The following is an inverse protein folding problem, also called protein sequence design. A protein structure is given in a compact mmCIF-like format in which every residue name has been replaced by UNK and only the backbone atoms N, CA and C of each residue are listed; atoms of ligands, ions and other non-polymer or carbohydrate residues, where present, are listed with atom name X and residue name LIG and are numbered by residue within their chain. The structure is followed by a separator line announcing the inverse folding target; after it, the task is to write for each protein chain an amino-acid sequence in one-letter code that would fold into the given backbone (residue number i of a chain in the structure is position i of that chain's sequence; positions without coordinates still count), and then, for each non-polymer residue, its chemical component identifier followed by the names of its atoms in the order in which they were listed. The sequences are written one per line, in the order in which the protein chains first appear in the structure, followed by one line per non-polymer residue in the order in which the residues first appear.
data_IF_663434712067
#
_entry.id   IF_663434712067
#
_cell.length_a   1.000
_cell.length_b   1.000
_cell.length_c   1.000
_cell.angle_alpha   90.00
_cell.angle_beta   90.00
_cell.angle_gamma   90.00
#
_symmetry.space_group_name_H-M   'P 1'
#
loop_
_entity.id
_entity.type
_entity.pdbx_description
1 polymer ?
#
# COMPACT_ATOMS: atom_id res chain seq x y z
N UNK A 1 11.59 6.66 -17.57
CA UNK A 1 13.01 6.71 -17.20
C UNK A 1 13.44 5.64 -16.20
N UNK A 2 14.69 5.50 -16.15
CA UNK A 2 14.88 3.88 -15.67
C UNK A 2 16.17 4.01 -14.41
N UNK A 3 16.07 3.21 -13.42
CA UNK A 3 17.43 3.35 -12.63
C UNK A 3 18.04 2.21 -12.46
N UNK A 4 19.49 2.09 -12.80
CA UNK A 4 20.05 1.41 -12.89
C UNK A 4 21.04 0.78 -11.61
N UNK A 5 20.81 -0.52 -10.80
CA UNK A 5 21.98 -0.43 -9.78
C UNK A 5 22.45 -1.95 -10.20
N UNK A 6 23.80 -1.73 -9.70
CA UNK A 6 25.15 -2.54 -9.66
C UNK A 6 25.43 -3.28 -8.86
N UNK A 7 25.14 -4.71 -8.37
CA UNK A 7 25.08 -4.86 -7.54
C UNK A 7 26.92 -5.32 -7.22
N UNK A 8 27.43 -4.96 -5.38
CA UNK A 8 28.43 -5.31 -5.68
C UNK A 8 29.14 -6.73 -5.99
N UNK A 9 30.26 -7.57 -5.21
CA UNK A 9 30.10 -8.53 -4.97
C UNK A 9 30.08 -9.42 -4.05
N UNK A 10 29.66 -8.58 -3.01
CA UNK A 10 29.40 -9.31 -1.41
C UNK A 10 27.86 -9.56 -1.74
N UNK A 11 27.83 -10.74 -1.28
CA UNK A 11 26.10 -11.31 -0.83
C UNK A 11 25.76 -9.77 0.21
N UNK A 12 24.35 -10.09 0.23
CA UNK A 12 23.59 -8.60 1.26
C UNK A 12 22.53 -8.28 0.70
N UNK A 13 21.51 -7.52 1.66
CA UNK A 13 20.62 -6.59 1.14
C UNK A 13 20.97 -4.64 1.49
N UNK A 14 20.92 -4.38 0.70
CA UNK A 14 20.36 -2.47 0.59
C UNK A 14 19.40 -2.14 0.43
N UNK A 15 19.04 -1.24 0.48
CA UNK A 15 17.77 -0.55 0.67
C UNK A 15 17.75 0.93 0.34
N UNK A 16 17.27 1.62 -0.55
CA UNK A 16 17.27 3.07 -0.80
C UNK A 16 16.30 3.89 -1.14
N UNK A 17 15.91 4.75 -0.56
CA UNK A 17 15.03 5.91 -0.62
C UNK A 17 14.56 6.48 -1.83
N UNK A 18 13.61 6.54 -2.64
CA UNK A 18 14.11 7.16 -3.53
C UNK A 18 12.72 8.32 -3.79
N UNK A 19 12.44 9.72 -4.16
CA UNK A 19 11.74 10.53 -4.07
C UNK A 19 10.92 10.87 -5.46
N UNK A 20 9.51 11.03 -6.03
CA UNK A 20 9.36 11.05 -7.42
C UNK A 20 8.58 12.57 -7.20
N UNK A 21 8.63 13.46 -8.04
CA UNK A 21 8.16 14.69 -8.29
C UNK A 21 7.38 14.38 -9.46
N UNK A 22 6.34 15.42 -9.67
CA UNK A 22 5.30 15.24 -10.87
C UNK A 22 5.33 16.80 -11.39
N UNK A 23 5.18 17.41 -12.56
CA UNK A 23 5.44 18.62 -12.88
C UNK A 23 4.72 19.16 -12.14
N UNK A 24 3.28 19.18 -11.52
CA UNK A 24 2.50 19.93 -10.56
C UNK A 24 3.03 19.95 -9.09
N UNK A 25 4.58 19.93 -9.15
CA UNK A 25 4.90 19.87 -7.76
C UNK A 25 4.67 18.42 -6.82
N UNK A 26 3.46 17.51 -6.67
CA UNK A 26 3.38 16.29 -6.23
C UNK A 26 4.25 15.41 -6.07
N UNK A 27 4.57 15.01 -4.57
CA UNK A 27 6.24 14.25 -4.37
C UNK A 27 5.75 12.73 -3.73
N UNK A 28 6.23 11.70 -4.03
CA UNK A 28 5.72 10.84 -3.55
C UNK A 28 7.23 9.95 -2.90
N UNK A 29 7.49 9.40 -2.26
CA UNK A 29 8.47 8.29 -1.58
C UNK A 29 8.25 6.58 -1.89
N UNK A 30 9.24 6.21 -2.66
CA UNK A 30 9.37 4.83 -2.44
C UNK A 30 10.41 4.42 -1.75
N UNK A 31 10.76 2.93 -1.79
CA UNK A 31 11.53 2.28 -1.30
C UNK A 31 12.13 1.13 -2.65
N UNK A 32 13.36 1.38 -2.93
CA UNK A 32 13.85 -0.39 -3.64
C UNK A 32 14.93 -1.20 -2.64
N UNK A 33 14.19 -2.17 -2.69
CA UNK A 33 15.06 -3.23 -1.69
C UNK A 33 15.92 -4.13 -2.90
N UNK A 34 17.54 -4.20 -2.55
CA UNK A 34 18.73 -5.32 -3.37
C UNK A 34 18.93 -6.33 -2.75
N UNK A 35 18.85 -7.38 -3.20
CA UNK A 35 19.20 -8.80 -2.50
C UNK A 35 20.17 -8.80 -3.34
N UNK A 36 21.62 -8.54 -3.17
CA UNK A 36 22.44 -9.35 -3.72
C UNK A 36 22.24 -10.73 -3.17
N UNK A 37 22.44 -11.66 -3.74
CA UNK A 37 23.13 -13.21 -3.74
C UNK A 37 23.98 -13.73 -4.33
N UNK A 38 24.55 -14.88 -4.24
CA UNK A 38 25.43 -15.59 -4.81
C UNK A 38 24.62 -16.61 -5.80
N UNK A 39 23.90 -17.08 -6.16
CA UNK A 39 23.36 -17.54 -7.16
C UNK A 39 21.77 -17.66 -6.43
N UNK A 40 20.94 -17.20 -7.76
CA UNK A 40 19.71 -16.63 -7.72
C UNK A 40 18.79 -18.43 -7.60
N UNK A 41 17.83 -17.52 -6.67
CA UNK A 41 17.07 -18.83 -6.51
C UNK A 41 15.66 -18.95 -7.36
N UNK A 42 15.29 -19.69 -8.15
CA UNK A 42 14.16 -19.85 -8.84
C UNK A 42 12.73 -19.78 -7.88
N UNK A 43 11.86 -19.36 -8.31
CA UNK A 43 10.73 -18.84 -7.94
C UNK A 43 10.89 -18.09 -6.40
N UNK A 44 11.47 -17.13 -6.41
CA UNK A 44 11.44 -16.15 -5.31
C UNK A 44 10.33 -15.50 -5.12
N UNK A 45 9.56 -15.87 -3.87
CA UNK A 45 8.33 -14.68 -3.44
C UNK A 45 8.58 -13.10 -3.87
N UNK A 46 7.63 -12.67 -4.65
CA UNK A 46 7.78 -11.31 -5.08
C UNK A 46 6.59 -10.72 -4.38
N UNK A 47 6.82 -10.27 -3.60
CA UNK A 47 5.94 -8.43 -2.93
C UNK A 47 5.66 -7.70 -4.02
N UNK A 48 4.07 -7.15 -3.70
CA UNK A 48 3.78 -6.07 -3.88
C UNK A 48 3.46 -5.02 -2.84
N UNK A 49 4.47 -3.68 -3.29
CA UNK A 49 4.36 -2.23 -2.33
C UNK A 49 2.87 -2.22 -1.77
N UNK A 50 2.33 -1.18 -1.48
CA UNK A 50 1.07 -0.93 -1.30
C UNK A 50 0.76 0.14 -0.40
N UNK A 51 0.08 0.75 -0.74
CA UNK A 51 -0.12 2.18 -0.32
C UNK A 51 -2.07 1.83 0.98
N UNK A 52 -2.17 2.40 1.27
CA UNK A 52 -3.23 2.03 2.25
C UNK A 52 -4.11 3.50 1.54
N UNK A 53 -5.39 3.71 1.12
CA UNK A 53 -6.19 4.85 0.48
C UNK A 53 -7.20 5.32 1.68
N UNK A 54 -7.75 6.72 1.70
CA UNK A 54 -8.32 6.96 2.90
C UNK A 54 -9.72 5.86 3.29
N UNK A 55 -10.49 5.01 2.12
CA UNK A 55 -11.24 3.97 2.76
C UNK A 55 -10.28 3.18 3.75
N UNK A 56 -9.09 2.76 3.47
CA UNK A 56 -8.90 1.61 3.95
C UNK A 56 -7.92 1.57 5.35
N UNK A 57 -7.66 2.97 5.48
CA UNK A 57 -6.50 3.98 6.72
C UNK A 57 -6.92 3.83 7.52
N UNK A 58 -8.34 3.40 8.47
CA UNK A 58 -8.64 3.02 9.27
C UNK A 58 -8.61 1.77 9.82
N UNK A 59 -8.39 0.90 9.11
CA UNK A 59 -8.14 -0.69 9.08
C UNK A 59 -6.61 -0.63 9.68
N UNK A 60 -5.85 -0.29 9.60
CA UNK A 60 -4.55 -0.02 10.05
C UNK A 60 -4.52 -0.30 11.18
N UNK A 61 -5.44 0.35 12.45
CA UNK A 61 -5.41 0.00 13.45
C UNK A 61 -5.93 -1.27 14.32
N UNK A 62 -6.68 -2.01 13.03
CA UNK A 62 -7.15 -3.10 13.28
C UNK A 62 -6.12 -4.42 12.70
N UNK A 63 -4.87 -3.99 11.67
CA UNK A 63 -4.62 -4.80 11.27
C UNK A 63 -4.74 -4.73 9.72
N UNK A 64 -3.30 -4.50 9.01
CA UNK A 64 -3.92 -4.73 7.79
C UNK A 64 -3.01 -6.11 7.10
N UNK A 65 -3.45 -6.75 6.17
CA UNK A 65 -2.55 -7.95 5.97
C UNK A 65 -1.64 -7.28 4.73
N UNK A 66 -0.39 -8.30 4.72
CA UNK A 66 0.24 -7.74 3.89
C UNK A 66 0.93 -8.90 2.78
N UNK A 67 0.68 -9.93 3.00
CA UNK A 67 0.85 -11.56 2.48
C UNK A 67 -0.10 -11.65 1.40
N UNK A 68 -1.77 -11.63 1.98
CA UNK A 68 -3.40 -12.17 1.28
C UNK A 68 -3.32 -11.10 0.36
N UNK A 69 -2.88 -11.76 -1.22
CA UNK A 69 -2.86 -10.80 -2.62
C UNK A 69 -1.76 -9.92 -2.64
N UNK A 70 -1.00 -9.83 -1.56
CA UNK A 70 0.00 -9.23 -1.97
C UNK A 70 1.43 -9.46 -2.34
N UNK A 71 1.57 -10.92 -2.12
CA UNK A 71 2.19 -11.82 -2.67
C UNK A 71 2.17 -12.76 -3.60
N UNK A 72 2.87 -13.09 -4.67
CA UNK A 72 3.33 -13.97 -5.48
C UNK A 72 4.14 -14.78 -5.34
N UNK A 73 3.92 -16.27 -5.33
CA UNK A 73 5.10 -17.17 -4.79
C UNK A 73 4.74 -18.36 -5.45
N UNK A 74 5.18 -19.10 -6.48
CA UNK A 74 5.12 -19.80 -7.27
C UNK A 74 5.73 -21.47 -6.72
N UNK A 75 7.05 -21.07 -6.06
CA UNK A 75 8.00 -22.10 -5.16
C UNK A 75 6.93 -22.60 -4.00
N UNK A 76 6.11 -21.77 -3.46
CA UNK A 76 4.89 -22.22 -2.46
C UNK A 76 4.22 -21.13 -1.65
N UNK A 77 3.31 -22.05 -0.76
CA UNK A 77 2.45 -20.83 0.08
C UNK A 77 2.67 -19.71 0.44
N UNK A 78 2.41 -18.41 -0.05
CA UNK A 78 2.72 -17.04 0.61
C UNK A 78 2.44 -16.85 2.03
N UNK A 79 1.38 -17.96 2.30
CA UNK A 79 0.57 -17.83 4.27
C UNK A 79 1.91 -18.95 4.66
N UNK A 80 2.82 -19.21 4.68
CA UNK A 80 3.74 -19.92 5.25
C UNK A 80 4.85 -19.48 5.64
N UNK A 81 5.15 -18.08 5.09
CA UNK A 81 5.85 -16.83 5.14
C UNK A 81 5.95 -16.44 6.32
N UNK A 82 6.49 -15.83 7.05
CA UNK A 82 6.91 -15.50 8.69
C UNK A 82 7.33 -14.23 8.30
N UNK A 83 6.36 -13.04 8.58
CA UNK A 83 6.14 -11.49 8.81
C UNK A 83 7.49 -10.63 9.84
N UNK A 84 8.42 -9.72 9.48
CA UNK A 84 9.23 -9.14 10.66
C UNK A 84 9.31 -7.82 9.83
N UNK A 85 9.18 -6.51 10.99
CA UNK A 85 9.53 -5.66 10.53
C UNK A 85 10.99 -5.49 10.49
N UNK A 86 11.52 -4.45 9.50
CA UNK A 86 12.91 -3.67 9.26
C UNK A 86 12.65 -2.67 10.84
N UNK A 87 13.76 -2.67 11.76
CA UNK A 87 14.26 -1.68 12.74
C UNK A 87 12.76 -2.43 13.84
N UNK A 88 12.99 -2.06 14.60
CA UNK A 88 11.65 -1.72 16.03
C UNK A 88 11.03 -0.43 15.85
N UNK A 89 10.38 -0.18 15.68
CA UNK A 89 9.15 1.07 15.53
C UNK A 89 8.03 0.84 16.70
N UNK A 90 8.34 1.28 17.94
CA UNK A 90 7.62 1.40 19.05
C UNK A 90 6.13 1.53 19.06
N UNK A 91 5.65 2.00 17.51
CA UNK A 91 3.99 2.41 17.51
C UNK A 91 3.54 1.60 15.62
N UNK A 92 4.35 0.26 15.78
CA UNK A 92 3.69 -0.39 15.06
C UNK A 92 4.05 -2.26 15.42
N UNK A 93 3.16 -3.16 14.82
CA UNK A 93 3.06 -4.20 15.33
C UNK A 93 2.63 -5.39 13.97
N UNK A 94 3.13 -5.96 14.86
CA UNK A 94 2.99 -7.61 13.56
C UNK A 94 2.12 -8.40 14.52
N UNK A 95 0.97 -9.01 14.17
CA UNK A 95 0.17 -9.63 14.12
C UNK A 95 -0.18 -10.91 13.30
N UNK A 96 0.62 -12.26 13.18
CA UNK A 96 0.46 -12.76 12.02
C UNK A 96 1.27 -11.78 11.33
N UNK A 97 -0.11 -11.96 9.33
CA UNK A 97 0.28 -11.98 8.24
C UNK A 97 -0.35 -10.31 8.66
N UNK A 98 -0.76 -9.69 9.62
CA UNK A 98 -0.58 -7.84 9.19
C UNK A 98 -0.26 -7.40 9.92
N UNK A 99 0.23 -6.06 9.46
CA UNK A 99 1.07 -4.90 9.92
C UNK A 99 -0.25 -4.32 10.61
N UNK A 100 -0.42 -3.61 11.87
CA UNK A 100 -1.32 -2.78 12.29
C UNK A 100 -0.43 -1.74 13.43
N UNK A 101 -0.67 -0.53 13.68
CA UNK A 101 -0.38 0.47 14.29
C UNK A 101 -1.46 1.97 14.76
N UNK A 102 -0.80 2.48 14.84
CA UNK A 102 -1.56 4.09 15.49
C UNK A 102 -1.25 4.71 13.78
N UNK A 103 -2.86 5.40 13.43
CA UNK A 103 -2.55 6.31 12.37
C UNK A 103 -1.62 7.30 12.57
N UNK A 104 -0.20 7.70 11.71
CA UNK A 104 0.25 8.79 11.59
C UNK A 104 -0.32 9.94 11.34
N UNK A 105 0.47 11.30 11.88
CA UNK A 105 0.20 12.70 11.47
C UNK A 105 0.12 13.05 10.03
N UNK A 106 1.58 12.36 9.55
CA UNK A 106 2.40 12.71 7.80
C UNK A 106 2.43 11.32 7.56
N UNK A 107 2.36 10.89 6.30
CA UNK A 107 2.60 10.16 5.51
C UNK A 107 4.03 9.17 6.01
N UNK A 108 3.93 7.75 6.22
CA UNK A 108 5.07 6.86 6.30
C UNK A 108 5.08 5.67 5.79
N UNK A 109 6.48 5.15 5.83
CA UNK A 109 6.75 4.08 4.18
C UNK A 109 7.16 3.18 5.77
N UNK A 110 6.53 1.70 5.67
CA UNK A 110 6.60 0.87 7.25
C UNK A 110 7.38 -0.32 6.09
N UNK A 111 8.90 -0.25 6.46
CA UNK A 111 9.60 -1.73 5.67
C UNK A 111 9.27 -2.75 5.97
N UNK A 112 8.89 -3.66 5.89
CA UNK A 112 8.71 -5.28 6.28
C UNK A 112 9.52 -6.56 5.46
N UNK A 113 10.05 -7.29 5.96
CA UNK A 113 10.87 -8.65 5.14
C UNK A 113 9.83 -10.17 6.18
N UNK A 114 9.75 -10.66 4.60
CA UNK A 114 8.97 -11.98 4.99
C UNK A 114 10.03 -13.30 4.54
N UNK A 115 9.85 -13.76 5.81
CA UNK A 115 11.18 -14.87 5.52
C UNK A 115 10.23 -16.32 5.17
N UNK A 116 10.91 -17.22 5.00
CA UNK A 116 10.44 -18.80 4.52
C UNK A 116 11.43 -19.68 4.21
N UNK A 117 11.14 -20.93 3.73
CA UNK A 117 12.23 -22.05 3.04
C UNK A 117 11.61 -21.99 2.18
N UNK A 118 12.26 -21.97 1.08
CA UNK A 118 12.08 -22.69 -0.41
C UNK A 118 12.15 -24.13 -0.62
N UNK A 119 11.99 -24.61 -2.08
CA UNK A 119 11.19 -25.58 -2.49
C UNK A 119 12.69 -26.98 -2.23
N UNK A 120 13.92 -26.24 -2.32
CA UNK A 120 15.63 -26.58 -2.13
C UNK A 120 16.07 -26.82 -0.75
N UNK A 121 14.99 -26.01 0.38
CA UNK A 121 15.51 -26.19 1.43
C UNK A 121 16.09 -24.74 1.68
N UNK A 122 16.17 -24.06 0.59
CA UNK A 122 17.19 -22.90 1.02
C UNK A 122 16.05 -21.58 1.88
N UNK A 123 17.31 -20.36 2.59
CA UNK A 123 16.56 -19.50 3.49
C UNK A 123 16.15 -18.53 2.36
N UNK A 124 14.71 -18.04 1.91
CA UNK A 124 14.45 -17.27 1.53
C UNK A 124 13.67 -15.99 2.70
N UNK A 125 14.18 -14.37 1.76
CA UNK A 125 14.04 -13.47 2.52
C UNK A 125 13.13 -12.12 1.18
N UNK A 126 12.34 -11.72 0.99
CA UNK A 126 12.05 -10.70 0.57
C UNK A 126 11.03 -9.77 1.14
N UNK A 127 11.46 -8.48 0.87
CA UNK A 127 10.88 -7.33 1.39
C UNK A 127 10.02 -6.42 0.77
N UNK A 128 9.26 -5.76 1.31
CA UNK A 128 8.55 -4.84 1.06
C UNK A 128 7.96 -3.88 1.89
N UNK A 129 7.18 -2.80 1.13
CA UNK A 129 6.59 -1.78 2.10
C UNK A 129 5.34 -1.84 1.90
N UNK A 130 4.61 -1.07 2.87
CA UNK A 130 3.42 -0.81 3.10
C UNK A 130 3.70 1.28 3.41
N UNK A 131 2.87 1.83 2.78
CA UNK A 131 2.51 3.56 2.97
C UNK A 131 1.36 3.47 3.67
N UNK A 132 1.47 4.46 4.57
CA UNK A 132 -0.16 5.10 5.38
C UNK A 132 0.51 6.32 5.15
N UNK A 133 -0.69 6.85 4.41
CA UNK A 133 -0.91 8.28 4.54
C UNK A 133 -0.84 8.54 5.75
N UNK A 134 -0.54 10.21 6.16
CA UNK A 134 -0.87 10.97 7.18
C UNK A 134 -2.06 11.74 7.62
N UNK A 135 -2.62 11.47 8.60
CA UNK A 135 -3.60 12.13 8.90
C UNK A 135 -3.98 13.25 8.28
N UNK A 136 -3.64 14.24 8.56
CA UNK A 136 -3.07 15.32 7.79
C UNK A 136 -3.63 15.47 6.40
N UNK A 137 -2.60 14.88 5.73
CA UNK A 137 -2.56 14.35 4.75
C UNK A 137 -3.76 13.86 3.52
N UNK A 138 -4.81 13.75 4.61
CA UNK A 138 -6.08 12.81 4.02
C UNK A 138 -6.82 13.96 3.24
N UNK A 139 -7.74 13.65 2.07
CA UNK A 139 -8.29 14.35 1.17
C UNK A 139 -9.41 13.53 0.83
N UNK A 140 -10.15 14.40 0.31
CA UNK A 140 -11.97 13.87 -0.01
C UNK A 140 -11.74 12.84 -1.31
N UNK A 141 -11.94 11.58 -1.67
CA UNK A 141 -11.85 10.80 -2.68
C UNK A 141 -13.40 10.25 -3.28
N UNK A 142 -13.70 10.15 -4.13
CA UNK A 142 -14.40 9.18 -4.78
C UNK A 142 -14.37 7.82 -4.07
N UNK A 143 -16.06 6.79 -3.47
CA UNK A 143 -15.52 5.76 -3.40
C UNK A 143 -15.23 4.88 -4.82
N UNK A 144 -14.48 3.74 -4.62
CA UNK A 144 -14.73 3.09 -5.99
C UNK A 144 -15.81 1.83 -5.68
N UNK A 145 -15.81 1.61 -7.18
CA UNK A 145 -17.16 0.42 -6.72
C UNK A 145 -18.84 0.71 -6.66
N UNK A 146 -18.40 1.78 -7.08
CA UNK A 146 -20.13 3.01 -6.83
C UNK A 146 -20.84 2.32 -7.94
N UNK A 147 -21.93 1.61 -8.25
CA UNK A 147 -22.55 1.57 -9.12
C UNK A 147 -23.20 2.22 -9.85
N UNK A 148 -23.58 2.36 -10.95
CA UNK A 148 -24.58 3.47 -12.17
C UNK A 148 -25.37 3.38 -11.51
N UNK A 149 -25.86 4.64 -11.43
CA UNK A 149 -27.67 4.44 -10.94
C UNK A 149 -28.54 5.22 -12.37
N UNK A 150 -29.50 4.23 -12.27
CA UNK A 150 -30.46 4.27 -13.72
C UNK A 150 -31.86 5.04 -13.12
N UNK A 151 -32.57 5.83 -13.67
CA UNK A 151 -33.52 6.78 -13.76
C UNK A 151 -33.87 6.70 -15.24
N UNK A 152 -35.17 6.52 -15.11
CA UNK A 152 -36.65 6.74 -16.03
C UNK A 152 -36.32 8.25 -16.23
N UNK A 153 -36.65 8.49 -17.78
CA UNK A 153 -36.82 9.68 -18.54
C UNK A 153 -38.09 10.69 -17.58
N UNK A 154 -37.41 11.60 -17.24
CA UNK A 154 -38.23 12.48 -16.50
C UNK A 154 -38.63 12.49 -14.88
N UNK A 155 -37.61 11.50 -14.15
CA UNK A 155 -38.34 10.99 -12.94
C UNK A 155 -36.19 11.61 -12.56
N UNK A 156 -36.38 11.66 -11.31
CA UNK A 156 -35.49 12.30 -9.71
C UNK A 156 -34.60 11.28 -9.70
N UNK A 157 -33.56 11.74 -9.47
CA UNK A 157 -32.51 10.50 -8.91
C UNK A 157 -31.69 11.20 -7.32
N UNK A 158 -32.09 11.02 -6.45
CA UNK A 158 -31.41 11.75 -5.60
C UNK A 158 -30.09 10.71 -4.66
N UNK A 159 -29.09 11.32 -4.58
CA UNK A 159 -27.84 10.86 -4.78
C UNK A 159 -27.54 11.13 -2.88
N UNK A 160 -26.68 10.39 -1.66
CA UNK A 160 -26.20 10.65 -0.95
C UNK A 160 -24.79 10.77 -1.51
N UNK A 161 -24.46 11.29 -0.89
CA UNK A 161 -22.95 12.21 -0.90
C UNK A 161 -22.20 11.60 -0.10
N UNK A 162 -22.53 11.48 0.96
CA UNK A 162 -21.77 10.49 1.87
C UNK A 162 -21.41 8.98 1.56
N UNK A 163 -22.61 8.66 0.80
CA UNK A 163 -22.25 7.09 0.48
C UNK A 163 -21.26 7.32 -1.38
N UNK A 164 -21.04 8.34 -1.94
CA UNK A 164 -20.27 8.35 -3.47
C UNK A 164 -18.78 8.97 -2.33
N UNK A 165 -18.47 10.00 -1.58
CA UNK A 165 -17.38 10.22 -1.47
C UNK A 165 -16.62 9.78 0.27
N UNK A 166 -15.50 9.30 -0.09
CA UNK A 166 -14.82 8.81 1.56
C UNK A 166 -14.32 10.10 1.64
N UNK A 167 -14.84 10.38 3.69
CA UNK A 167 -14.51 11.84 3.86
C UNK A 167 -13.48 11.22 5.41
N UNK A 168 -12.41 12.08 5.30
CA UNK A 168 -11.38 11.88 6.04
C UNK A 168 -12.21 11.91 7.39
N UNK A 169 -11.61 11.72 8.58
CA UNK A 169 -12.33 11.72 9.61
C UNK A 169 -11.84 13.25 10.27
N UNK A 170 -12.93 13.73 10.60
CA UNK A 170 -12.37 15.20 11.68
C UNK A 170 -12.97 16.26 10.57
N UNK A 171 -13.32 15.77 9.03
CA UNK A 171 -13.78 16.57 7.69
C UNK A 171 -15.15 16.46 7.72
N UNK A 172 -15.68 17.32 7.48
CA UNK A 172 -17.65 17.74 7.24
C UNK A 172 -17.50 17.55 5.50
N UNK A 173 -18.96 16.63 4.89
CA UNK A 173 -18.47 17.13 3.23
C UNK A 173 -20.02 18.06 3.06
N UNK A 174 -19.53 19.01 2.69
CA UNK A 174 -20.13 20.15 2.41
C UNK A 174 -20.61 20.27 0.93
N UNK A 175 -21.80 20.23 0.09
CA UNK A 175 -21.83 20.05 -1.11
C UNK A 175 -22.33 21.83 -1.36
N UNK A 176 -21.44 21.94 -2.56
CA UNK A 176 -21.27 23.33 -3.10
C UNK A 176 -22.74 23.45 -4.01
N UNK A 177 -22.56 25.08 -3.84
CA UNK A 177 -24.25 25.60 -4.71
C UNK A 177 -23.89 25.04 -6.63
N UNK A 178 -22.93 24.57 -6.60
CA UNK A 178 -22.45 24.56 -8.41
C UNK A 178 -22.66 23.35 -8.36
N UNK A 179 -23.68 22.66 -9.38
CA UNK A 179 -23.48 21.23 -10.04
C UNK A 179 -23.60 21.86 -11.34
N UNK A 180 -21.97 21.20 -12.00
CA UNK A 180 -21.81 21.10 -13.76
C UNK A 180 -22.59 19.60 -13.98
N UNK A 181 -23.14 19.52 -15.14
CA UNK A 181 -23.69 18.22 -15.78
C UNK A 181 -22.60 18.38 -16.88
N UNK A 182 -22.34 17.17 -17.23
CA UNK A 182 -21.35 17.46 -18.48
C UNK A 182 -22.49 15.93 -19.34
N UNK A 183 -23.14 16.48 -19.95
CA UNK A 183 -23.79 15.06 -21.06
C UNK A 183 -23.00 14.78 -22.26
N UNK A 184 -23.44 13.61 -22.43
CA UNK A 184 -23.03 12.99 -23.73
C UNK A 184 -23.74 13.80 -24.88
#
# INVERSE_FOLDING_TARGET
DTVVINAGADPGTMSFFYDVESDSGNTARGLIVVKVVREAVPDYPVVRDTVLTTQTLESFRSGVDVVSGQVSWSGGDPASLSLSLWGTPSDVQVQGRALRGELPERARVIPFALTGTGPGGEALVSSGFRRVPGTLDQRLALRTGVAPQEVKEREAVTFDMAALVAVPRGMTLEVGERVAASGA
#
